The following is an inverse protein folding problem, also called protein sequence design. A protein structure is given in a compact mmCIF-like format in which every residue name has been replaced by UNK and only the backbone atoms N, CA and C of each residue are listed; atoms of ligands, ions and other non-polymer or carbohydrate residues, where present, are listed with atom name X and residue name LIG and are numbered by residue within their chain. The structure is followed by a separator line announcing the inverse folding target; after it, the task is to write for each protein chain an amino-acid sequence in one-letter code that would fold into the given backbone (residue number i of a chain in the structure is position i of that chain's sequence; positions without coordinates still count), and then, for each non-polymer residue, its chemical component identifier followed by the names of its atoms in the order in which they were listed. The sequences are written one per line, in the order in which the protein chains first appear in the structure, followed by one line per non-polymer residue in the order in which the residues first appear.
data_IF_912570437289
#
_entry.id   IF_912570437289
#
_cell.length_a   1.000
_cell.length_b   1.000
_cell.length_c   1.000
_cell.angle_alpha   90.00
_cell.angle_beta   90.00
_cell.angle_gamma   90.00
#
_symmetry.space_group_name_H-M   'P 1'
#
loop_
_entity.id
_entity.type
_entity.pdbx_description
1 polymer ?
#
# COMPACT_ATOMS: atom_id res chain seq x y z
N UNK A 1 -17.67 13.79 -11.19
CA UNK A 1 -17.46 13.39 -9.68
C UNK A 1 -16.89 14.81 -9.65
N UNK A 2 -17.70 15.72 -8.75
CA UNK A 2 -17.32 16.95 -8.85
C UNK A 2 -16.41 17.44 -7.55
N UNK A 3 -15.21 17.60 -8.15
CA UNK A 3 -14.21 18.12 -6.71
C UNK A 3 -14.93 19.46 -6.08
N UNK A 4 -15.47 19.02 -4.65
CA UNK A 4 -15.52 20.06 -4.04
C UNK A 4 -15.01 20.50 -3.12
N UNK A 5 -14.39 22.01 -3.48
CA UNK A 5 -13.14 22.23 -3.39
C UNK A 5 -13.12 22.91 -1.66
N UNK A 6 -14.28 22.81 -1.11
CA UNK A 6 -14.59 22.96 0.43
C UNK A 6 -14.08 21.82 1.49
N UNK A 7 -14.50 20.24 0.25
CA UNK A 7 -14.36 18.84 1.42
C UNK A 7 -12.59 19.15 1.23
N UNK A 8 -11.83 18.84 -0.31
CA UNK A 8 -10.63 19.32 -0.27
C UNK A 8 -10.22 20.08 0.55
N UNK A 9 -10.48 20.99 0.88
CA UNK A 9 -8.92 21.94 1.94
C UNK A 9 -9.09 21.91 2.90
N UNK A 10 -9.47 20.79 3.72
CA UNK A 10 -8.77 20.26 5.14
C UNK A 10 -7.77 18.88 5.05
N UNK A 11 -8.34 18.37 3.86
CA UNK A 11 -7.38 16.48 3.10
C UNK A 11 -6.38 17.57 2.63
N UNK A 12 -5.99 17.95 1.89
CA UNK A 12 -5.21 18.22 1.29
C UNK A 12 -3.59 18.84 1.99
N UNK A 13 -4.08 19.64 3.34
CA UNK A 13 -2.61 20.02 3.76
C UNK A 13 -2.43 18.27 4.24
N UNK A 14 -3.29 17.49 4.72
CA UNK A 14 -3.06 16.38 5.95
C UNK A 14 -2.47 14.99 4.82
N UNK A 15 -2.96 15.16 3.41
CA UNK A 15 -2.71 14.24 2.53
C UNK A 15 -0.98 14.74 1.96
N UNK A 16 -0.62 15.80 2.34
CA UNK A 16 0.62 16.73 1.77
C UNK A 16 1.76 16.29 2.98
N UNK A 17 1.12 16.58 4.33
CA UNK A 17 1.74 16.09 5.23
C UNK A 17 2.13 14.41 5.55
N UNK A 18 1.16 13.90 5.21
CA UNK A 18 1.66 12.08 5.38
C UNK A 18 2.39 12.02 4.13
N UNK A 19 1.97 12.27 2.87
CA UNK A 19 3.34 11.90 1.82
C UNK A 19 4.64 12.38 2.33
N UNK A 20 4.83 13.85 2.77
CA UNK A 20 5.77 13.93 3.13
C UNK A 20 6.74 13.05 4.07
N UNK A 21 5.94 12.90 5.00
CA UNK A 21 6.30 12.17 6.08
C UNK A 21 6.71 10.33 5.48
N UNK A 22 5.93 10.12 5.03
CA UNK A 22 5.93 8.71 4.04
C UNK A 22 7.58 9.01 3.26
N UNK A 23 7.95 9.64 2.58
CA UNK A 23 8.69 9.88 1.70
C UNK A 23 9.83 10.54 2.32
N UNK A 24 9.97 10.65 3.70
CA UNK A 24 11.05 11.52 4.16
C UNK A 24 12.20 10.60 3.95
N UNK A 25 12.05 9.73 4.25
CA UNK A 25 13.25 8.31 4.54
C UNK A 25 13.06 7.24 3.92
N UNK A 26 14.22 6.38 2.94
CA UNK A 26 14.32 5.28 2.64
C UNK A 26 14.00 4.02 3.26
N UNK A 27 13.36 3.09 3.40
CA UNK A 27 13.67 1.67 3.58
C UNK A 27 14.98 1.53 4.67
N UNK A 28 15.04 1.03 5.36
CA UNK A 28 16.18 0.28 6.19
C UNK A 28 16.93 -0.80 5.40
N UNK A 29 15.61 -1.78 4.78
CA UNK A 29 15.54 -2.95 4.97
C UNK A 29 15.23 -3.57 3.52
N UNK A 30 15.55 -4.91 2.64
CA UNK A 30 14.15 -5.24 2.06
C UNK A 30 13.50 -5.75 2.88
N UNK A 31 12.29 -5.57 2.69
CA UNK A 31 11.24 -6.20 3.27
C UNK A 31 9.84 -7.57 2.13
N UNK A 32 9.57 -7.81 2.65
CA UNK A 32 8.18 -8.60 2.03
C UNK A 32 7.02 -8.33 2.56
N UNK A 33 6.50 -7.57 1.95
CA UNK A 33 4.74 -7.74 2.57
C UNK A 33 3.54 -8.10 2.00
N UNK A 34 2.34 -8.00 2.78
CA UNK A 34 1.29 -8.91 2.17
C UNK A 34 0.23 -8.04 2.18
N UNK A 35 -0.95 -7.96 1.03
CA UNK A 35 -1.92 -7.34 1.39
C UNK A 35 -2.90 -8.52 1.03
N UNK A 36 -4.29 -8.83 1.47
CA UNK A 36 -5.50 -9.52 0.82
C UNK A 36 -6.64 -8.46 0.75
N UNK A 37 -7.28 -8.39 -0.37
CA UNK A 37 -7.95 -7.62 -0.60
C UNK A 37 -9.29 -8.24 -0.88
N UNK A 38 -10.46 -8.01 -0.29
CA UNK A 38 -11.70 -8.60 -0.83
C UNK A 38 -12.03 -7.77 -1.98
N UNK A 39 -11.68 -6.58 -2.55
CA UNK A 39 -12.47 -6.16 -3.66
C UNK A 39 -11.61 -6.69 -4.75
N UNK A 40 -10.70 -7.45 -4.97
CA UNK A 40 -9.54 -7.80 -5.87
C UNK A 40 -10.72 -8.95 -6.34
N UNK A 41 -11.42 -8.51 -8.23
CA UNK A 41 -11.45 -9.75 -8.65
C UNK A 41 -10.73 -10.45 -9.74
N UNK A 42 -11.75 -11.51 -9.97
CA UNK A 42 -11.28 -12.44 -11.37
C UNK A 42 -10.24 -11.39 -12.23
N UNK A 43 -11.24 -10.84 -12.65
CA UNK A 43 -11.41 -9.86 -13.85
C UNK A 43 -10.16 -9.01 -13.75
N UNK A 44 -10.16 -8.19 -12.45
CA UNK A 44 -8.72 -7.30 -12.17
C UNK A 44 -7.70 -8.14 -11.84
N UNK A 45 -7.67 -9.34 -11.60
CA UNK A 45 -6.32 -10.14 -11.70
C UNK A 45 -5.97 -10.41 -13.02
N UNK A 46 -6.96 -10.56 -14.08
CA UNK A 46 -6.72 -11.01 -15.54
C UNK A 46 -6.22 -9.92 -16.32
N UNK A 47 -6.56 -8.54 -15.34
CA UNK A 47 -6.04 -7.40 -16.28
C UNK A 47 -4.65 -7.13 -16.08
N UNK A 48 -4.31 -7.91 -14.92
CA UNK A 48 -2.34 -7.35 -14.70
C UNK A 48 -2.03 -8.55 -15.52
N UNK A 49 -0.58 -7.81 -15.69
CA UNK A 49 0.03 -8.74 -17.38
C UNK A 49 1.64 -9.02 -16.14
N UNK A 50 2.28 -9.95 -16.22
CA UNK A 50 3.47 -10.20 -15.49
C UNK A 50 4.36 -9.21 -17.05
N UNK A 51 5.47 -8.63 -16.04
CA UNK A 51 6.72 -7.50 -16.48
C UNK A 51 6.09 -6.40 -16.78
N UNK A 52 5.21 -5.66 -16.43
CA UNK A 52 4.58 -4.37 -16.66
C UNK A 52 4.49 -3.73 -15.45
N UNK A 53 4.91 -2.60 -15.16
CA UNK A 53 4.72 -1.90 -14.24
C UNK A 53 3.17 -0.88 -13.98
N UNK A 54 2.64 -0.89 -13.33
CA UNK A 54 1.36 -0.35 -12.21
C UNK A 54 1.12 0.81 -11.46
N UNK A 55 0.55 1.72 -11.19
CA UNK A 55 0.72 2.62 -10.28
C UNK A 55 -0.14 2.60 -9.60
N UNK A 56 -0.02 2.54 -8.08
CA UNK A 56 -0.94 2.08 -7.25
C UNK A 56 -1.73 3.76 -7.19
N UNK A 57 -3.24 3.59 -7.32
CA UNK A 57 -4.50 4.93 -7.59
C UNK A 57 -4.49 5.61 -6.14
N UNK A 58 -4.41 4.53 -5.05
CA UNK A 58 -4.39 5.11 -3.70
C UNK A 58 -3.12 4.57 -2.54
N UNK A 59 -3.18 5.27 -1.29
CA UNK A 59 -2.52 4.58 -0.29
C UNK A 59 -2.73 3.15 0.09
N UNK A 60 -1.43 2.48 -0.36
CA UNK A 60 -1.83 1.29 -0.21
C UNK A 60 -0.90 0.46 1.27
N UNK A 61 -2.02 -0.06 2.48
CA UNK A 61 -1.43 -0.78 3.25
C UNK A 61 -1.21 -2.02 2.88
N UNK A 62 -0.16 -2.19 3.75
CA UNK A 62 0.41 -3.88 3.66
C UNK A 62 1.00 -4.58 4.71
N UNK A 63 0.59 -5.43 5.32
CA UNK A 63 1.43 -6.16 6.48
C UNK A 63 2.94 -6.95 6.33
N UNK A 64 4.19 -6.48 6.93
CA UNK A 64 4.63 -7.34 7.34
C UNK A 64 4.59 -8.91 7.69
N UNK A 65 3.65 -9.24 8.41
CA UNK A 65 2.87 -10.54 8.85
C UNK A 65 1.81 -10.89 8.01
N UNK A 66 2.04 -12.08 7.09
CA UNK A 66 0.87 -12.43 6.80
C UNK A 66 -0.34 -12.68 6.94
N UNK A 67 -0.23 -13.29 8.30
CA UNK A 67 -1.35 -13.94 9.01
C UNK A 67 -2.35 -12.85 9.37
N UNK A 68 -1.65 -11.69 9.77
CA UNK A 68 -2.35 -10.31 10.05
C UNK A 68 -2.48 -9.93 9.07
N UNK A 69 -2.49 -9.85 8.14
CA UNK A 69 -3.07 -9.60 6.51
C UNK A 69 -4.02 -10.36 6.00
N UNK A 70 -4.21 -11.42 6.41
CA UNK A 70 -5.33 -12.70 6.25
C UNK A 70 -6.38 -11.70 6.66
N UNK A 71 -6.13 -11.51 8.09
CA UNK A 71 -7.56 -11.15 8.83
C UNK A 71 -8.18 -9.93 8.19
N UNK A 72 -7.75 -9.45 7.55
CA UNK A 72 -8.50 -8.42 5.81
C UNK A 72 -9.21 -9.08 4.80
N UNK A 73 -8.79 -10.45 4.45
CA UNK A 73 -9.05 -10.81 3.72
C UNK A 73 -10.53 -11.73 3.97
N UNK A 74 -10.99 -12.32 2.97
CA UNK A 74 -12.71 -13.22 2.77
C UNK A 74 -12.01 -14.30 2.36
N UNK A 75 -12.02 -15.92 3.21
CA UNK A 75 -11.61 -17.15 2.12
C UNK A 75 -12.13 -16.66 0.43
N UNK A 76 -10.71 -17.28 0.23
CA UNK A 76 -10.87 -17.30 -1.40
C UNK A 76 -10.70 -15.76 -1.81
N UNK A 77 -10.11 -14.68 -1.57
CA UNK A 77 -9.81 -13.65 -1.99
C UNK A 77 -8.46 -13.37 -2.25
N UNK A 78 -8.08 -12.83 -3.47
CA UNK A 78 -6.51 -12.57 -3.95
C UNK A 78 -5.67 -11.66 -2.69
N UNK A 79 -4.52 -12.62 -2.89
CA UNK A 79 -3.67 -11.76 -2.12
C UNK A 79 -2.40 -11.06 -2.62
N UNK A 80 -1.91 -9.85 -2.26
CA UNK A 80 -1.31 -9.81 -3.18
C UNK A 80 0.64 -9.42 -2.33
N UNK A 81 1.42 -10.19 -3.17
CA UNK A 81 3.07 -9.91 -2.30
C UNK A 81 3.91 -9.24 -2.75
N UNK A 82 4.14 -7.59 -2.08
CA UNK A 82 5.16 -6.96 -2.31
C UNK A 82 6.51 -7.12 -2.01
N UNK A 83 7.55 -7.07 -2.69
CA UNK A 83 8.83 -7.14 -2.75
C UNK A 83 9.43 -5.40 -2.91
N UNK A 84 9.37 -4.99 -1.41
CA UNK A 84 10.10 -3.59 -1.29
C UNK A 84 11.40 -3.51 -1.04
N UNK A 85 12.58 -3.06 -2.15
CA UNK A 85 13.60 -3.36 -1.89
C UNK A 85 14.28 -1.94 -0.54
N UNK A 86 15.59 -2.36 -0.16
CA UNK A 86 16.15 -1.30 1.02
C UNK A 86 15.90 -0.02 -0.21
N UNK A 87 16.20 1.04 0.34
CA UNK A 87 16.48 2.31 -0.14
C UNK A 87 15.02 2.81 -0.96
N UNK A 88 14.24 2.09 -0.91
CA UNK A 88 12.73 2.71 -1.46
C UNK A 88 12.31 3.78 -0.49
N UNK A 89 11.99 5.15 -1.24
CA UNK A 89 10.99 6.18 -0.83
C UNK A 89 9.83 5.77 -0.82
N UNK A 90 8.81 4.65 -1.42
CA UNK A 90 7.95 4.75 -1.63
C UNK A 90 7.13 3.90 -0.52
N UNK A 91 7.74 3.43 0.17
CA UNK A 91 7.01 2.51 1.31
C UNK A 91 7.40 3.08 2.93
N UNK A 92 6.88 2.91 3.86
CA UNK A 92 7.10 3.42 5.03
C UNK A 92 6.83 2.14 6.03
N UNK A 93 7.80 1.74 6.97
CA UNK A 93 6.89 0.71 8.20
C UNK A 93 6.58 1.96 9.54
N UNK A 94 5.07 1.70 9.49
CA UNK A 94 4.60 2.82 10.27
C UNK A 94 3.98 2.24 11.81
N UNK A 95 4.24 0.34 11.87
CA UNK A 95 4.17 -0.43 13.06
C UNK A 95 4.09 0.64 14.45
N UNK A 96 5.22 1.14 14.20
CA UNK A 96 5.22 2.16 15.64
C UNK A 96 4.77 3.07 16.20
N UNK A 97 3.58 3.47 15.08
CA UNK A 97 2.88 4.83 14.94
C UNK A 97 1.79 4.50 14.77
N UNK A 98 1.28 3.50 14.71
CA UNK A 98 -0.15 2.75 13.99
C UNK A 98 -0.90 2.53 15.35
N UNK A 99 -2.22 2.84 15.60
CA UNK A 99 -2.75 2.83 16.85
C UNK A 99 -2.87 0.93 16.91
N UNK A 100 -2.51 0.37 15.79
CA UNK A 100 -3.00 -1.33 15.67
C UNK A 100 -1.36 -1.84 15.26
N UNK A 101 -0.51 -1.08 16.70
CA UNK A 101 0.56 -2.45 16.44
C UNK A 101 0.93 -3.28 16.40
N UNK A 102 -0.09 -4.33 16.62
CA UNK A 102 0.59 -5.74 16.03
C UNK A 102 0.21 -6.32 14.48
N UNK A 103 -0.17 -4.93 13.39
CA UNK A 103 -0.74 -5.32 12.21
C UNK A 103 0.42 -5.11 11.52
N UNK A 104 1.47 -4.46 11.83
CA UNK A 104 3.04 -4.76 11.38
C UNK A 104 2.73 -3.84 10.31
N UNK A 105 2.22 -2.93 10.21
CA UNK A 105 1.97 -2.26 8.56
C UNK A 105 3.01 -1.65 7.99
N UNK A 106 2.60 -1.49 6.79
CA UNK A 106 3.93 -0.73 6.16
C UNK A 106 3.10 -0.24 4.97
N UNK A 107 3.22 1.18 4.80
CA UNK A 107 1.79 2.08 3.85
C UNK A 107 2.77 2.42 2.84
N UNK A 108 2.30 2.45 1.72
CA UNK A 108 2.85 2.69 0.35
C UNK A 108 2.15 4.16 -0.14
N UNK A 109 2.58 5.27 -0.44
CA UNK A 109 1.28 6.32 -0.87
C UNK A 109 1.15 6.08 -2.01
N UNK A 110 0.38 7.00 -2.80
CA UNK A 110 -0.22 7.14 -4.15
C UNK A 110 0.90 7.53 -5.31
N UNK A 111 0.42 6.72 -6.06
CA UNK A 111 1.23 6.59 -7.26
C UNK A 111 2.23 5.79 -7.54
N UNK A 112 2.88 5.30 -6.08
CA UNK A 112 4.17 4.17 -6.54
C UNK A 112 4.16 3.04 -7.23
N UNK A 113 4.87 3.13 -8.22
CA UNK A 113 5.18 2.08 -9.17
C UNK A 113 5.53 0.54 -8.80
N UNK A 114 4.92 -0.20 -9.31
CA UNK A 114 4.68 -1.55 -9.13
C UNK A 114 5.28 -2.41 -10.26
N UNK A 115 5.87 -3.49 -10.17
CA UNK A 115 6.34 -4.02 -11.61
C UNK A 115 5.88 -5.81 -10.68
N UNK A 116 4.74 -6.21 -11.94
CA UNK A 116 4.59 -7.58 -11.82
C UNK A 116 5.86 -8.31 -12.27
N UNK A 117 5.58 -8.86 -11.46
CA UNK A 117 7.00 -10.44 -11.04
C UNK A 117 6.33 -11.71 -11.75
N UNK A 118 5.25 -12.57 -10.73
CA UNK A 118 4.33 -13.63 -10.61
C UNK A 118 2.72 -13.54 -10.39
#
# INVERSE_FOLDING_TARGET
MTDCDEKLRHWMPFIRALNKSLTAWPTAWDMTTWRYSKKLTDDAVESVFKGKTYRLGMYVATSLDRDAARDFGAPGCWHVRFHIPKGCYNATDISSSSNFGKEYEVLLPPYTAVQVVD
#
